data_IF_159277657832
#
_entry.id   IF_159277657832
#
_cell.length_a   1.000
_cell.length_b   1.000
_cell.length_c   1.000
_cell.angle_alpha   90.00
_cell.angle_beta   90.00
_cell.angle_gamma   90.00
#
_symmetry.space_group_name_H-M   'P 1'
#
loop_
_entity.id
_entity.type
_entity.pdbx_description
1 polymer ?
#
# COMPACT_ATOMS: atom_id res chain seq x y z
N UNK A 1 -18.19 1.98 -6.90
CA UNK A 1 -18.44 3.27 -6.31
C UNK A 1 -19.70 3.53 -5.28
N UNK A 2 -19.57 3.61 -4.44
CA UNK A 2 -20.92 3.80 -2.95
C UNK A 2 -21.34 5.42 -3.45
N UNK A 3 -22.38 5.48 -3.80
CA UNK A 3 -22.91 6.71 -3.87
C UNK A 3 -23.18 7.32 -2.20
N UNK A 4 -22.88 7.35 -1.59
CA UNK A 4 -22.59 8.38 -0.73
C UNK A 4 -23.08 9.69 -0.67
N UNK A 5 -23.94 10.36 -0.35
CA UNK A 5 -24.21 12.05 -0.23
C UNK A 5 -25.30 12.04 0.78
N UNK A 6 -24.58 13.25 1.46
CA UNK A 6 -24.91 13.55 2.76
C UNK A 6 -25.87 15.60 2.82
N UNK A 7 -26.95 15.65 3.48
CA UNK A 7 -26.97 17.01 3.16
C UNK A 7 -26.50 18.16 4.73
N UNK A 8 -26.13 17.03 5.16
CA UNK A 8 -25.43 17.67 6.60
C UNK A 8 -24.59 16.81 7.18
N UNK A 9 -23.79 17.42 7.68
CA UNK A 9 -22.69 16.34 8.75
C UNK A 9 -23.22 15.40 9.61
N UNK A 10 -23.15 13.97 9.73
CA UNK A 10 -23.40 13.07 10.70
C UNK A 10 -22.49 12.28 11.82
N UNK A 11 -22.67 12.27 13.10
CA UNK A 11 -21.77 11.97 13.69
C UNK A 11 -22.46 12.74 15.60
N UNK A 12 -21.15 11.93 16.23
CA UNK A 12 -21.89 12.95 17.38
C UNK A 12 -22.25 14.49 17.66
N UNK A 13 -22.86 14.70 18.43
CA UNK A 13 -23.73 15.82 18.73
C UNK A 13 -23.88 16.62 17.21
N UNK A 14 -24.13 15.96 16.21
CA UNK A 14 -24.21 16.29 14.45
C UNK A 14 -26.08 16.31 14.76
N UNK A 15 -26.36 17.12 14.11
CA UNK A 15 -27.73 17.42 13.35
C UNK A 15 -28.44 16.11 12.60
N UNK A 16 -27.67 15.32 12.66
CA UNK A 16 -28.19 13.86 12.42
C UNK A 16 -29.45 13.47 11.39
N UNK A 17 -29.38 13.92 10.22
CA UNK A 17 -30.81 14.02 9.40
C UNK A 17 -30.91 12.38 9.53
N UNK A 18 -32.42 11.93 9.27
CA UNK A 18 -32.70 10.71 8.59
C UNK A 18 -31.74 10.17 7.72
N UNK A 19 -32.52 10.87 6.34
CA UNK A 19 -31.83 10.41 5.77
C UNK A 19 -29.81 10.40 5.42
N UNK A 20 -29.26 10.72 6.13
CA UNK A 20 -28.07 11.15 5.89
C UNK A 20 -27.47 9.82 6.65
N UNK A 21 -28.00 9.86 7.60
CA UNK A 21 -27.84 8.78 8.70
C UNK A 21 -27.88 7.11 8.09
N UNK A 22 -28.92 6.91 7.53
CA UNK A 22 -29.34 5.83 6.35
C UNK A 22 -28.24 5.39 5.50
N UNK A 23 -27.77 7.26 4.75
CA UNK A 23 -26.52 6.53 4.10
C UNK A 23 -25.91 6.18 4.17
N UNK A 24 -25.17 6.56 5.29
CA UNK A 24 -23.77 6.93 5.92
C UNK A 24 -24.10 5.05 6.31
N UNK A 25 -25.12 5.32 7.48
CA UNK A 25 -25.03 3.31 7.56
C UNK A 25 -24.76 2.20 6.76
N UNK A 26 -25.79 2.31 4.95
CA UNK A 26 -25.47 1.85 4.22
C UNK A 26 -24.03 1.50 3.71
N UNK A 27 -23.58 2.50 3.39
CA UNK A 27 -21.64 2.85 3.33
C UNK A 27 -20.99 2.45 4.01
N UNK A 28 -21.75 2.28 5.61
CA UNK A 28 -20.40 1.96 6.40
C UNK A 28 -20.47 0.23 6.27
N UNK A 29 -21.74 -0.31 6.49
CA UNK A 29 -22.57 -1.91 6.07
C UNK A 29 -21.48 -1.98 4.89
N UNK A 30 -21.36 -1.71 3.43
CA UNK A 30 -21.26 -1.99 3.19
C UNK A 30 -19.31 -2.30 2.16
N UNK A 31 -19.20 -1.25 3.83
CA UNK A 31 -17.41 -1.40 3.48
C UNK A 31 -17.02 -2.28 4.77
N UNK A 32 -17.66 -2.92 5.32
CA UNK A 32 -17.86 -3.96 6.34
C UNK A 32 -17.51 -2.92 7.41
N UNK A 33 -17.75 -2.13 7.95
CA UNK A 33 -16.95 -0.95 9.24
C UNK A 33 -18.50 -1.69 10.29
N UNK A 34 -19.69 -1.97 9.81
CA UNK A 34 -20.69 -2.14 10.34
C UNK A 34 -21.43 -4.03 9.82
N UNK A 35 -21.96 -4.95 10.75
CA UNK A 35 -22.18 -5.60 10.48
C UNK A 35 -23.59 -6.14 9.03
N UNK A 36 -23.44 -6.51 8.34
CA UNK A 36 -24.23 -6.96 7.16
C UNK A 36 -26.28 -6.68 7.37
N UNK A 37 -26.11 -7.20 8.92
CA UNK A 37 -27.52 -7.60 9.60
C UNK A 37 -28.15 -6.05 10.35
N UNK A 38 -27.37 -4.89 10.39
CA UNK A 38 -27.56 -3.90 10.54
C UNK A 38 -28.30 -2.85 10.22
N UNK A 39 -29.77 -2.73 10.64
CA UNK A 39 -30.85 -1.77 9.78
C UNK A 39 -30.85 -0.21 10.46
N UNK A 40 -30.24 0.58 9.67
CA UNK A 40 -30.80 1.94 10.24
C UNK A 40 -32.08 2.59 10.32
N UNK A 41 -32.37 2.83 11.40
CA UNK A 41 -33.89 3.30 12.02
C UNK A 41 -33.64 5.07 11.38
N UNK A 42 -32.68 5.62 10.86
CA UNK A 42 -32.11 7.15 10.65
C UNK A 42 -31.92 7.77 12.42
N UNK A 43 -31.78 6.87 13.12
CA UNK A 43 -31.16 7.33 14.55
C UNK A 43 -29.55 7.31 14.48
N UNK A 44 -29.31 8.20 15.13
CA UNK A 44 -27.59 8.09 15.33
C UNK A 44 -27.63 7.08 15.96
N UNK A 45 -26.27 6.15 16.26
CA UNK A 45 -26.78 5.19 17.70
C UNK A 45 -24.83 4.87 17.62
N UNK A 46 -24.63 4.13 18.91
CA UNK A 46 -23.38 3.55 18.80
C UNK A 46 -22.72 2.82 17.67
N UNK A 47 -23.25 2.06 17.07
CA UNK A 47 -23.01 0.97 16.19
C UNK A 47 -22.21 1.86 14.73
N UNK A 48 -23.10 2.72 14.64
CA UNK A 48 -23.12 3.81 13.69
C UNK A 48 -21.30 4.98 14.07
N UNK A 49 -21.31 5.48 15.07
CA UNK A 49 -20.33 6.01 16.09
C UNK A 49 -19.10 5.30 15.73
N UNK A 50 -18.75 3.83 16.21
CA UNK A 50 -18.19 2.75 16.09
C UNK A 50 -17.71 2.67 14.61
N UNK A 51 -18.61 2.44 13.74
CA UNK A 51 -18.24 2.13 12.05
C UNK A 51 -17.83 3.51 11.48
N UNK A 52 -17.95 4.83 11.78
CA UNK A 52 -17.27 6.29 11.60
C UNK A 52 -15.85 5.86 12.31
N UNK A 53 -15.36 5.84 13.29
CA UNK A 53 -14.11 5.80 14.30
C UNK A 53 -13.52 4.67 13.73
N UNK A 54 -13.95 3.20 13.42
CA UNK A 54 -13.34 2.49 13.04
C UNK A 54 -12.44 2.97 11.22
N UNK A 55 -13.60 3.75 10.39
CA UNK A 55 -13.31 3.91 9.17
C UNK A 55 -12.23 5.08 9.23
N UNK A 56 -12.21 6.02 10.27
CA UNK A 56 -11.52 6.87 10.32
C UNK A 56 -9.83 6.82 10.57
N UNK A 57 -9.74 5.51 11.84
CA UNK A 57 -9.03 4.56 12.74
C UNK A 57 -7.42 4.85 11.22
N UNK A 58 -7.97 4.33 10.18
CA UNK A 58 -6.59 4.20 9.34
C UNK A 58 -5.74 5.36 8.94
N UNK A 59 -6.46 6.45 9.36
CA UNK A 59 -6.00 7.72 8.74
C UNK A 59 -5.75 8.65 9.98
N UNK A 60 -6.60 8.58 11.10
CA UNK A 60 -7.05 9.44 12.31
C UNK A 60 -6.00 9.01 13.41
N UNK A 61 -4.89 8.77 14.35
CA UNK A 61 -4.85 8.65 15.71
C UNK A 61 -6.21 8.66 16.34
N UNK A 62 -6.64 9.62 16.24
CA UNK A 62 -7.64 10.26 17.21
C UNK A 62 -9.03 10.36 16.09
N UNK A 63 -9.86 9.42 16.12
CA UNK A 63 -11.44 9.21 15.29
C UNK A 63 -11.94 10.44 16.28
N UNK A 64 -12.65 11.52 15.15
CA UNK A 64 -13.49 12.12 15.96
C UNK A 64 -15.26 11.36 15.80
N UNK A 65 -15.24 10.42 14.88
CA UNK A 65 -16.75 10.02 14.55
C UNK A 65 -17.96 10.94 13.84
N UNK A 66 -17.06 11.86 13.20
CA UNK A 66 -17.84 12.68 12.54
C UNK A 66 -17.35 12.60 11.18
N UNK A 67 -18.54 12.91 10.06
CA UNK A 67 -18.74 13.09 8.73
C UNK A 67 -18.81 14.37 8.24
N UNK A 68 -18.39 14.88 7.68
CA UNK A 68 -18.54 16.33 7.35
C UNK A 68 -19.16 16.05 5.82
N UNK A 69 -19.50 17.58 5.27
CA UNK A 69 -20.18 17.06 3.74
C UNK A 69 -19.20 16.86 2.82
N UNK A 70 -18.45 17.83 3.06
CA UNK A 70 -17.11 18.01 2.43
C UNK A 70 -15.85 17.35 2.49
N UNK A 71 -16.20 16.07 3.55
CA UNK A 71 -14.79 15.88 4.12
C UNK A 71 -14.12 14.69 3.91
N UNK A 72 -12.66 14.66 4.33
CA UNK A 72 -11.89 13.34 3.77
C UNK A 72 -12.57 11.90 4.13
N UNK A 73 -13.30 11.86 4.95
CA UNK A 73 -14.43 10.87 5.52
C UNK A 73 -15.15 10.54 4.73
N UNK A 74 -15.97 11.52 3.96
CA UNK A 74 -16.84 11.09 2.78
C UNK A 74 -16.19 10.30 1.55
N UNK A 75 -14.90 11.33 1.19
CA UNK A 75 -14.01 11.06 -0.08
C UNK A 75 -13.90 9.13 0.72
N UNK A 76 -13.24 9.05 1.45
CA UNK A 76 -12.22 7.81 1.57
C UNK A 76 -13.87 6.71 1.52
N UNK A 77 -14.84 6.42 1.90
CA UNK A 77 -15.83 6.03 2.09
C UNK A 77 -16.34 5.57 0.53
N UNK A 78 -16.19 6.90 -0.16
CA UNK A 78 -16.67 6.98 -1.56
C UNK A 78 -16.06 5.76 -2.71
N UNK A 79 -14.72 6.01 -2.20
CA UNK A 79 -13.86 5.18 -3.30
C UNK A 79 -13.23 3.92 -2.25
N UNK A 80 -13.77 3.77 -1.38
CA UNK A 80 -13.36 2.40 -0.36
C UNK A 80 -12.88 1.24 -1.37
N UNK A 81 -11.97 0.55 -1.21
CA UNK A 81 -11.91 -0.73 -1.50
C UNK A 81 -10.72 -0.95 -1.22
N UNK A 82 -10.30 -2.50 -0.98
CA UNK A 82 -9.64 -3.71 -0.75
C UNK A 82 -9.16 -4.36 -2.33
N UNK A 83 -7.42 -3.26 -2.24
CA UNK A 83 -6.06 -3.08 -3.41
C UNK A 83 -5.91 -4.87 -3.88
N UNK A 84 -6.16 -5.18 -4.61
CA UNK A 84 -5.56 -6.97 -5.04
C UNK A 84 -4.09 -6.93 -4.99
N UNK A 85 -3.38 -8.18 -4.19
CA UNK A 85 -2.18 -8.05 -3.94
C UNK A 85 -2.44 -9.34 -5.52
N UNK A 86 -0.88 -8.47 -6.17
CA UNK A 86 -0.49 -9.56 -7.18
C UNK A 86 0.04 -10.91 -6.80
N UNK A 87 -0.29 -12.05 -7.53
CA UNK A 87 -0.89 -13.73 -6.63
C UNK A 87 0.49 -14.12 -6.69
N UNK A 88 1.68 -13.56 -6.66
CA UNK A 88 3.38 -14.09 -6.33
C UNK A 88 3.92 -12.96 -5.45
N UNK A 89 3.04 -12.36 -4.51
CA UNK A 89 2.96 -11.31 -3.50
C UNK A 89 2.85 -11.98 -2.05
N UNK A 90 3.67 -12.21 -1.34
CA UNK A 90 3.33 -12.90 0.67
C UNK A 90 3.32 -11.62 1.12
N UNK A 91 2.29 -11.55 1.67
CA UNK A 91 2.37 -10.70 3.05
C UNK A 91 2.26 -11.48 4.31
N UNK A 92 2.99 -11.55 4.86
CA UNK A 92 3.15 -12.27 6.26
C UNK A 92 3.23 -11.30 7.77
N UNK A 93 1.87 -11.71 8.98
CA UNK A 93 1.82 -11.05 9.28
C UNK A 93 1.77 -9.64 9.69
N UNK A 94 2.46 -8.86 9.93
CA UNK A 94 2.62 -6.98 9.85
C UNK A 94 2.26 -6.41 8.55
N UNK A 95 2.39 -7.31 7.52
CA UNK A 95 2.98 -6.58 6.82
C UNK A 95 1.39 -6.61 5.72
N UNK A 96 0.61 -7.52 6.18
CA UNK A 96 -0.55 -7.95 6.05
C UNK A 96 -1.68 -6.84 6.20
N UNK A 97 -1.08 -6.63 7.94
CA UNK A 97 -2.15 -5.77 8.55
C UNK A 97 -1.38 -4.36 8.32
N UNK A 98 -0.26 -4.46 7.79
CA UNK A 98 -0.17 -2.98 7.20
C UNK A 98 -0.73 -2.48 5.66
N UNK A 99 -0.58 -3.60 4.95
CA UNK A 99 -1.91 -3.47 3.49
C UNK A 99 -3.10 -2.89 3.73
N UNK A 100 -4.22 -3.94 4.58
CA UNK A 100 -5.01 -3.98 4.57
C UNK A 100 -5.44 -2.55 5.53
N UNK A 101 -4.75 -1.83 6.30
CA UNK A 101 -4.57 -0.60 6.99
C UNK A 101 -4.55 0.62 6.01
N UNK A 102 -3.52 0.60 4.75
CA UNK A 102 -3.65 0.73 3.82
C UNK A 102 -4.60 1.40 2.63
N UNK A 103 -4.80 0.09 2.10
CA UNK A 103 -4.85 -0.42 0.93
C UNK A 103 -6.40 0.21 0.52
N UNK A 104 -7.40 0.14 1.59
CA UNK A 104 -8.62 0.84 1.34
C UNK A 104 -8.69 2.38 0.54
N UNK A 105 -7.64 3.13 1.27
CA UNK A 105 -7.53 4.26 0.99
C UNK A 105 -6.86 4.86 -0.27
N UNK A 106 -6.18 4.05 -1.28
CA UNK A 106 -4.91 3.57 -2.11
C UNK A 106 -5.80 4.68 -3.20
N UNK A 107 -5.24 4.95 -4.75
CA UNK A 107 -6.20 5.33 -5.52
C UNK A 107 -7.07 4.05 -5.92
N UNK A 108 -7.80 4.46 -6.98
CA UNK A 108 -8.34 2.73 -7.83
C UNK A 108 -7.18 2.67 -8.81
N UNK A 109 -7.53 1.47 -8.73
CA UNK A 109 -6.18 1.10 -9.78
C UNK A 109 -4.74 0.80 -9.00
N UNK A 110 -4.46 1.16 -7.98
CA UNK A 110 -3.43 0.62 -6.76
C UNK A 110 -3.37 -0.71 -6.92
N UNK A 111 -2.03 -0.88 -6.60
CA UNK A 111 -2.36 -3.11 -5.82
C UNK A 111 -1.26 -3.15 -5.47
N UNK A 112 -0.97 -4.10 -4.68
CA UNK A 112 0.58 -4.89 -4.15
C UNK A 112 1.02 -5.06 -4.92
N UNK A 113 2.41 -5.40 -5.40
CA UNK A 113 3.37 -5.22 -6.45
C UNK A 113 4.49 -6.36 -5.69
N UNK A 114 4.87 -6.07 -4.36
CA UNK A 114 5.51 -6.77 -3.83
C UNK A 114 5.37 -6.82 -2.31
N UNK A 115 6.35 -7.33 -1.69
CA UNK A 115 6.07 -8.14 -0.43
C UNK A 115 7.13 -8.61 0.58
N UNK A 116 7.22 -9.30 1.34
CA UNK A 116 7.81 -10.25 1.80
C UNK A 116 8.89 -11.43 0.63
N UNK A 117 10.18 -11.48 0.43
CA UNK A 117 10.56 -11.71 -0.41
C UNK A 117 11.75 -12.70 0.29
N UNK A 118 11.67 -14.00 0.31
CA UNK A 118 13.33 -15.15 0.80
C UNK A 118 14.50 -14.68 -0.10
N UNK A 119 15.97 -14.64 -0.02
CA UNK A 119 16.67 -14.68 -0.44
C UNK A 119 16.91 -15.75 -1.55
N UNK A 120 16.45 -16.55 -2.00
CA UNK A 120 16.35 -17.77 -3.10
C UNK A 120 15.28 -16.34 -4.33
N UNK A 121 14.38 -15.90 -3.97
CA UNK A 121 13.88 -15.21 -4.61
C UNK A 121 14.09 -13.58 -4.76
N UNK A 122 14.53 -12.98 -4.29
CA UNK A 122 15.69 -11.86 -4.06
C UNK A 122 17.20 -12.00 -5.18
N UNK A 123 17.65 -13.39 -5.48
CA UNK A 123 18.46 -14.10 -6.32
C UNK A 123 18.28 -13.94 -7.80
N UNK A 124 17.13 -14.46 -7.45
CA UNK A 124 16.02 -14.70 -9.11
C UNK A 124 15.86 -13.23 -9.65
N UNK A 125 15.55 -12.68 -9.12
CA UNK A 125 15.45 -11.26 -9.56
C UNK A 125 16.89 -10.61 -9.79
N UNK A 126 17.87 -10.31 -8.98
CA UNK A 126 18.99 -10.16 -9.30
C UNK A 126 19.70 -10.67 -10.59
N UNK A 127 19.39 -12.30 -10.82
CA UNK A 127 19.66 -13.05 -12.27
C UNK A 127 19.26 -12.26 -13.00
N UNK A 128 17.81 -12.34 -13.01
CA UNK A 128 16.47 -11.85 -14.10
C UNK A 128 17.22 -10.33 -14.77
N UNK A 129 17.27 -9.07 -13.69
CA UNK A 129 18.22 -8.49 -14.35
C UNK A 129 19.03 -8.18 -14.85
N UNK A 130 20.19 -8.85 -14.51
CA UNK A 130 21.55 -9.24 -15.36
C UNK A 130 21.19 -9.95 -16.43
N UNK A 131 20.52 -11.20 -16.78
CA UNK A 131 20.44 -11.31 -17.62
C UNK A 131 19.70 -11.06 -18.64
N UNK A 132 18.76 -10.14 -18.20
CA UNK A 132 17.32 -10.00 -19.30
C UNK A 132 17.58 -8.33 -19.04
N UNK A 133 16.83 -7.77 -18.20
CA UNK A 133 16.36 -6.43 -18.06
C UNK A 133 17.58 -5.52 -18.05
N UNK A 134 18.78 -5.64 -18.03
CA UNK A 134 20.12 -4.72 -17.94
C UNK A 134 21.01 -5.17 -18.88
N UNK A 135 21.04 -6.42 -19.32
CA UNK A 135 21.62 -7.20 -20.40
C UNK A 135 22.44 -6.42 -21.12
N UNK A 136 21.71 -5.65 -22.03
CA UNK A 136 21.98 -4.33 -22.90
C UNK A 136 22.73 -3.50 -22.32
N UNK A 137 22.29 -2.57 -21.26
CA UNK A 137 23.03 -1.71 -20.39
C UNK A 137 24.55 -1.95 -19.87
N UNK A 138 24.55 -3.54 -19.40
CA UNK A 138 26.02 -4.21 -18.72
C UNK A 138 27.00 -4.44 -19.80
N UNK A 139 26.23 -4.98 -20.77
CA UNK A 139 27.31 -4.92 -22.13
C UNK A 139 27.67 -4.00 -22.63
N UNK A 140 26.76 -2.93 -22.91
CA UNK A 140 27.12 -1.61 -23.18
C UNK A 140 28.51 -0.95 -22.46
N UNK A 141 28.50 -0.95 -20.97
CA UNK A 141 29.53 -0.65 -20.00
C UNK A 141 30.33 -1.40 -19.73
N UNK A 142 30.33 -2.70 -19.84
CA UNK A 142 31.75 -3.67 -19.62
C UNK A 142 31.82 -4.53 -20.21
N UNK A 143 31.25 -4.37 -21.88
CA UNK A 143 31.68 -5.12 -22.49
C UNK A 143 30.90 -6.83 -22.60
N UNK A 144 30.77 -7.30 -23.50
CA UNK A 144 30.47 -8.70 -23.75
C UNK A 144 31.04 -10.10 -23.23
N UNK A 145 32.35 -9.92 -23.45
CA UNK A 145 33.51 -10.52 -22.68
C UNK A 145 33.43 -10.48 -21.03
N UNK A 146 32.98 -9.43 -20.43
CA UNK A 146 33.17 -9.51 -19.10
C UNK A 146 31.66 -9.85 -18.61
N UNK A 147 30.50 -9.64 -19.71
CA UNK A 147 29.60 -10.27 -18.75
C UNK A 147 28.89 -11.56 -19.28
N UNK A 148 29.75 -12.10 -19.93
CA UNK A 148 29.86 -13.70 -20.02
C UNK A 148 30.58 -14.68 -19.22
N UNK A 149 31.51 -13.64 -18.61
CA UNK A 149 32.29 -14.50 -17.74
C UNK A 149 31.91 -14.49 -16.49
N UNK A 150 30.79 -13.25 -16.23
CA UNK A 150 30.06 -13.37 -14.83
C UNK A 150 29.15 -14.02 -14.88
N UNK A 151 28.56 -14.27 -16.37
CA UNK A 151 27.09 -15.33 -16.44
C UNK A 151 27.14 -16.18 -15.94
N UNK A 152 28.61 -17.23 -16.52
CA UNK A 152 28.63 -18.45 -16.66
C UNK A 152 28.76 -18.78 -15.51
N UNK A 153 28.98 -18.49 -14.48
CA UNK A 153 28.90 -18.74 -12.87
C UNK A 153 27.71 -17.83 -12.72
N UNK A 154 26.50 -17.13 -12.75
CA UNK A 154 26.27 -16.09 -11.67
C UNK A 154 26.11 -16.45 -10.44
N UNK A 155 25.54 -18.03 -10.16
CA UNK A 155 25.83 -17.52 -8.60
C UNK A 155 27.08 -18.10 -7.67
N UNK A 156 28.13 -17.95 -8.29
CA UNK A 156 29.13 -18.02 -7.58
C UNK A 156 29.97 -15.93 -7.66
N UNK A 157 29.28 -15.55 -8.90
CA UNK A 157 29.63 -13.99 -9.27
C UNK A 157 28.50 -12.94 -9.11
N UNK A 158 27.72 -13.57 -7.88
CA UNK A 158 26.55 -12.83 -7.73
C UNK A 158 26.90 -11.40 -7.12
N UNK A 159 28.02 -11.12 -6.51
CA UNK A 159 28.66 -9.72 -6.47
C UNK A 159 29.02 -9.03 -7.27
N UNK A 160 29.79 -9.51 -7.92
CA UNK A 160 30.08 -9.15 -9.26
C UNK A 160 28.71 -8.51 -10.26
N UNK A 161 27.94 -9.34 -10.48
CA UNK A 161 26.48 -9.28 -11.01
C UNK A 161 26.09 -8.20 -10.28
N UNK A 162 25.78 -7.93 -8.95
CA UNK A 162 25.37 -6.62 -8.63
C UNK A 162 26.33 -5.27 -8.54
N UNK A 163 27.61 -5.81 -8.46
CA UNK A 163 28.14 -4.40 -9.07
C UNK A 163 28.07 -3.78 -9.91
N UNK A 164 28.03 -4.86 -11.19
CA UNK A 164 27.80 -4.10 -12.14
C UNK A 164 26.68 -3.73 -12.81
N UNK A 165 25.04 -4.11 -11.90
CA UNK A 165 24.11 -3.34 -12.39
C UNK A 165 24.20 -1.86 -11.75
N UNK A 166 24.45 -2.04 -10.39
CA UNK A 166 24.86 -0.81 -9.85
C UNK A 166 25.78 0.22 -10.60
N UNK A 167 26.68 -0.27 -11.66
CA UNK A 167 27.57 0.30 -12.12
C UNK A 167 26.79 1.68 -13.15
N UNK A 168 25.83 1.00 -13.86
CA UNK A 168 24.93 1.39 -14.85
C UNK A 168 23.60 2.00 -14.04
N UNK A 169 23.96 2.23 -12.88
CA UNK A 169 22.77 3.42 -11.95
C UNK A 169 21.80 3.35 -11.27
N UNK A 170 21.81 1.24 -11.57
CA UNK A 170 20.70 0.95 -10.81
C UNK A 170 21.06 0.31 -9.31
N UNK A 171 19.76 1.08 -8.68
CA UNK A 171 20.05 0.64 -6.97
C UNK A 171 18.92 -0.39 -6.51
N UNK A 172 20.13 -1.86 -6.74
CA UNK A 172 19.32 -3.18 -6.00
C UNK A 172 20.18 -3.21 -4.75
N UNK A 173 19.38 -3.54 -3.63
CA UNK A 173 19.67 -4.15 -2.70
C UNK A 173 20.51 -5.44 -2.47
N UNK A 174 21.73 -5.76 -2.09
CA UNK A 174 22.49 -6.62 -1.73
C UNK A 174 21.32 -7.82 -1.20
N UNK A 175 21.46 -8.91 -2.07
CA UNK A 175 20.47 -10.19 -1.06
C UNK A 175 21.45 -10.32 0.18
N UNK A 176 19.86 -10.79 1.15
CA UNK A 176 20.14 -10.30 2.27
C UNK A 176 19.83 -9.12 3.12
N UNK A 177 19.94 -8.28 2.49
CA UNK A 177 19.98 -7.03 3.25
C UNK A 177 18.75 -5.86 2.59
N UNK A 178 18.05 -6.86 1.80
CA UNK A 178 16.55 -6.00 1.13
C UNK A 178 15.39 -6.03 2.27
N UNK A 179 14.92 -5.03 2.43
CA UNK A 179 13.48 -4.29 3.45
C UNK A 179 12.49 -5.37 3.15
N UNK A 180 12.44 -6.18 2.03
CA UNK A 180 11.45 -7.26 2.03
C UNK A 180 12.19 -8.66 2.13
N UNK A 181 13.17 -8.67 2.33
CA UNK A 181 13.90 -10.10 3.04
C UNK A 181 13.48 -9.62 4.53
N UNK A 182 14.03 -8.78 5.12
CA UNK A 182 13.86 -8.72 5.81
C UNK A 182 11.75 -8.16 6.57
N UNK A 183 10.98 -9.13 5.91
CA UNK A 183 9.69 -8.83 5.90
C UNK A 183 9.11 -7.50 6.26
N UNK A 184 10.21 -6.30 5.80
CA UNK A 184 9.57 -5.06 6.41
C UNK A 184 9.36 -3.95 5.42
N UNK A 185 8.97 -4.62 3.76
CA UNK A 185 8.48 -3.35 2.67
C UNK A 185 7.33 -4.18 2.13
N UNK A 186 6.65 -3.30 1.16
CA UNK A 186 5.69 -3.11 0.48
C UNK A 186 5.91 -2.29 -0.74
N UNK A 187 5.71 -2.72 -1.98
CA UNK A 187 6.06 -1.78 -3.19
C UNK A 187 4.49 -1.73 -4.02
N UNK A 188 3.55 -0.86 -3.52
CA UNK A 188 2.37 0.06 -4.60
C UNK A 188 2.31 0.15 -6.07
N UNK A 189 2.06 -0.54 -6.78
CA UNK A 189 1.71 0.25 -7.81
C UNK A 189 0.83 0.48 -8.15
N UNK A 190 0.33 0.99 -9.93
CA UNK A 190 -0.89 1.75 -10.25
C UNK A 190 -0.35 3.01 -10.38
N UNK A 191 -1.77 3.66 -10.34
CA UNK A 191 -1.78 5.34 -10.75
C UNK A 191 -1.27 5.77 -9.61
N UNK A 192 -0.83 6.90 -9.51
CA UNK A 192 -0.25 8.22 -9.48
C UNK A 192 0.82 8.15 -8.06
N UNK A 193 1.69 7.98 -8.17
CA UNK A 193 2.80 7.72 -7.16
C UNK A 193 2.56 8.54 -6.26
N UNK A 194 2.35 9.51 -6.70
CA UNK A 194 2.12 11.42 -5.96
C UNK A 194 1.22 10.87 -4.85
N UNK A 195 -0.25 10.61 -5.41
CA UNK A 195 -1.28 10.24 -3.86
C UNK A 195 -1.59 9.03 -3.39
N UNK A 196 -0.43 8.19 -4.09
CA UNK A 196 -0.35 6.95 -2.81
C UNK A 196 1.13 7.80 -1.73
N UNK A 197 1.94 7.78 -2.22
CA UNK A 197 3.13 8.78 -1.44
C UNK A 197 2.03 9.50 -0.35
N UNK A 198 1.04 10.46 -0.70
CA UNK A 198 0.34 10.81 0.04
C UNK A 198 -0.22 10.50 0.99
N UNK A 199 -1.11 9.33 0.88
CA UNK A 199 -2.00 8.33 1.11
C UNK A 199 -1.31 7.62 2.54
N UNK A 200 -0.21 6.96 2.07
CA UNK A 200 1.12 6.21 3.00
C UNK A 200 1.51 7.21 4.33
N UNK A 201 2.01 8.26 3.69
CA UNK A 201 2.04 9.43 5.12
C UNK A 201 1.15 9.90 5.41
N UNK A 202 -0.22 9.53 5.36
CA UNK A 202 -1.12 9.89 6.14
C UNK A 202 -1.40 8.87 6.75
N UNK A 203 -1.32 8.20 6.91
CA UNK A 203 -1.60 6.57 7.66
C UNK A 203 -0.20 6.28 8.43
N UNK A 204 0.32 6.92 8.08
CA UNK A 204 1.82 6.52 8.89
C UNK A 204 1.81 7.40 9.76
N UNK A 205 1.20 8.43 9.83
CA UNK A 205 0.86 9.61 11.08
C UNK A 205 -0.01 9.11 11.46
N UNK A 206 -0.98 8.46 11.82
CA UNK A 206 -2.03 7.47 12.72
C UNK A 206 -1.74 5.86 12.91
N UNK A 207 -0.86 5.53 12.36
CA UNK A 207 -0.05 4.49 12.82
C UNK A 207 1.66 4.61 13.05
N UNK A 208 2.30 4.76 13.66
CA UNK A 208 3.83 5.49 13.88
C UNK A 208 4.15 4.28 14.05
N UNK A 209 3.49 3.31 14.89
CA UNK A 209 3.68 1.34 15.51
C UNK A 209 3.89 1.01 14.36
N UNK A 210 3.09 0.82 13.63
CA UNK A 210 2.95 -0.32 11.93
C UNK A 210 3.69 0.36 11.62
N UNK A 211 3.82 1.36 10.89
CA UNK A 211 4.68 2.07 9.76
C UNK A 211 5.92 2.74 10.10
N UNK A 212 7.14 2.77 9.42
CA UNK A 212 8.23 3.26 9.95
C UNK A 212 8.26 4.29 9.43
N UNK A 213 7.10 5.33 8.53
CA UNK A 213 7.25 6.20 8.12
C UNK A 213 8.18 6.66 6.86
N UNK A 214 9.20 5.24 6.57
CA UNK A 214 9.79 5.46 5.25
C UNK A 214 8.92 5.35 3.93
N UNK A 215 8.93 6.13 3.03
CA UNK A 215 8.21 6.10 2.11
C UNK A 215 8.76 6.44 0.48
N UNK A 216 9.11 5.23 -0.40
CA UNK A 216 9.95 5.88 -1.36
C UNK A 216 9.41 6.11 -2.65
N UNK A 217 9.27 7.12 -3.79
CA UNK A 217 9.40 6.68 -4.73
C UNK A 217 9.95 5.78 -5.88
N UNK A 218 9.98 4.57 -6.29
CA UNK A 218 10.85 3.82 -7.47
C UNK A 218 10.60 4.64 -9.08
N UNK A 219 11.94 4.06 -9.47
CA UNK A 219 12.08 4.20 -10.49
C UNK A 219 11.31 3.35 -11.49
N UNK A 220 10.90 2.63 -10.88
CA UNK A 220 9.85 1.28 -11.92
C UNK A 220 8.89 2.05 -11.87
N UNK A 221 8.19 2.90 -11.24
CA UNK A 221 6.90 3.33 -11.32
C UNK A 221 5.96 2.67 -9.99
N UNK A 222 6.84 2.56 -9.01
CA UNK A 222 6.34 1.95 -8.01
C UNK A 222 6.56 3.06 -6.35
N UNK A 223 5.78 3.02 -5.68
CA UNK A 223 5.78 3.67 -4.18
C UNK A 223 6.25 2.46 -3.49
N UNK A 224 6.95 2.52 -2.58
CA UNK A 224 8.09 1.47 -1.26
C UNK A 224 7.73 2.43 -0.44
N UNK A 225 7.06 1.12 0.69
CA UNK A 225 6.81 1.83 2.04
C UNK A 225 7.59 0.64 2.95
N UNK A 226 8.11 1.07 4.05
CA UNK A 226 8.35 0.35 5.06
C UNK A 226 7.59 0.42 6.22
N UNK A 227 7.61 -1.19 7.08
CA UNK A 227 6.84 -1.02 8.41
C UNK A 227 8.07 -1.23 9.23
N UNK A 228 7.62 -1.44 11.08
CA UNK A 228 8.57 -1.40 11.53
C UNK A 228 8.85 -2.88 12.26
#
# INVERSE_FOLDING_TARGET
MIALKIGQPVGRSQPNKANDVIAVARALVHIGKIPLTYVSNGEFDNALLMGIADTQSHWMAKPDGIIACSGRTIEFIRNWSIKPIDSSVLLPGRLREAWDTVSPLLPAGSRCTSGYRDASQQRRILHGFFRSTFKAQVIQKYSQAEYDKVNQDLAVNEQRALEMIRGIGQQIATPGKSAHQLGKAIDVGGPSDNKQVEIIKLVWRAHPRLLSGKVLKERNGCVHFEIL
#
